data_IF_882034726116
#
_entry.id   IF_882034726116
#
_cell.length_a   1.000
_cell.length_b   1.000
_cell.length_c   1.000
_cell.angle_alpha   90.00
_cell.angle_beta   90.00
_cell.angle_gamma   90.00
#
_symmetry.space_group_name_H-M   'P 1'
#
loop_
_entity.id
_entity.type
_entity.pdbx_description
1 polymer ?
#
# COMPACT_ATOMS: atom_id res chain seq x y z
N UNK A 1 7.28 16.45 -26.77
CA UNK A 1 6.88 15.36 -25.54
C UNK A 1 7.57 15.18 -24.15
N UNK A 2 7.02 15.05 -23.40
CA UNK A 2 7.58 15.60 -21.95
C UNK A 2 8.33 14.63 -21.68
N UNK A 3 9.59 14.87 -21.14
CA UNK A 3 10.97 13.86 -21.18
C UNK A 3 10.23 13.09 -19.94
N UNK A 4 9.91 11.51 -20.40
CA UNK A 4 8.99 10.37 -20.22
C UNK A 4 10.08 9.54 -20.10
N UNK A 5 10.67 9.22 -21.06
CA UNK A 5 12.01 8.15 -20.62
C UNK A 5 12.84 8.31 -19.42
N UNK A 6 13.37 10.18 -19.27
CA UNK A 6 14.06 10.27 -17.64
C UNK A 6 13.43 9.78 -16.42
N UNK A 7 11.65 10.12 -16.67
CA UNK A 7 10.98 9.79 -15.45
C UNK A 7 10.89 8.75 -15.08
N UNK A 8 10.32 7.92 -16.10
CA UNK A 8 10.46 6.31 -15.63
C UNK A 8 11.29 5.42 -15.60
N UNK A 9 12.54 6.21 -15.99
CA UNK A 9 13.92 5.35 -16.27
C UNK A 9 13.96 5.47 -14.68
N UNK A 10 13.92 6.62 -14.18
CA UNK A 10 14.42 6.92 -12.32
C UNK A 10 13.06 6.49 -11.38
N UNK A 11 11.97 6.83 -12.21
CA UNK A 11 10.87 5.83 -11.34
C UNK A 11 11.13 4.52 -11.18
N UNK A 12 11.36 3.67 -12.22
CA UNK A 12 11.36 2.17 -11.99
C UNK A 12 12.84 1.89 -10.98
N UNK A 13 13.65 2.57 -11.27
CA UNK A 13 14.84 2.64 -10.50
C UNK A 13 14.61 2.55 -8.68
N UNK A 14 14.29 3.69 -8.87
CA UNK A 14 13.38 4.21 -7.04
C UNK A 14 12.52 2.83 -6.59
N UNK A 15 11.87 2.67 -7.52
CA UNK A 15 10.59 1.34 -7.39
C UNK A 15 11.55 -0.02 -6.62
N UNK A 16 12.38 -0.54 -7.94
CA UNK A 16 13.00 -1.56 -7.43
C UNK A 16 14.04 -1.63 -5.98
N UNK A 17 14.62 -0.07 -6.09
CA UNK A 17 15.35 -0.02 -4.07
C UNK A 17 14.19 0.00 -3.39
N UNK A 18 13.20 0.34 -3.58
CA UNK A 18 11.75 0.01 -2.43
C UNK A 18 11.32 -1.36 -2.40
N UNK A 19 11.48 -2.21 -3.87
CA UNK A 19 11.11 -3.33 -3.63
C UNK A 19 12.31 -4.43 -3.24
N UNK A 20 13.47 -3.78 -3.19
CA UNK A 20 14.78 -4.96 -2.35
C UNK A 20 14.28 -4.84 -0.93
N UNK A 21 13.96 -3.48 -0.46
CA UNK A 21 13.75 -3.59 1.07
C UNK A 21 12.29 -3.87 1.33
N UNK A 22 11.32 -4.27 0.30
CA UNK A 22 9.91 -5.04 0.60
C UNK A 22 11.18 -6.67 0.84
N UNK A 23 10.96 -7.24 -0.23
CA UNK A 23 12.38 -8.69 0.32
C UNK A 23 13.00 -8.37 1.73
N UNK A 24 13.23 -7.75 2.20
CA UNK A 24 14.59 -7.89 3.54
C UNK A 24 13.02 -7.90 4.41
N UNK A 25 12.07 -7.57 4.58
CA UNK A 25 11.31 -7.06 5.69
C UNK A 25 10.55 -7.97 5.46
N UNK A 26 10.06 -8.48 4.18
CA UNK A 26 9.21 -9.96 4.47
C UNK A 26 9.94 -11.39 5.14
N UNK A 27 11.36 -11.18 4.40
CA UNK A 27 12.05 -12.57 5.38
C UNK A 27 12.25 -12.28 6.75
N UNK A 28 12.01 -11.15 7.18
CA UNK A 28 11.95 -10.62 8.38
C UNK A 28 10.34 -11.56 8.92
N UNK A 29 9.75 -10.68 8.38
CA UNK A 29 8.30 -11.36 8.66
C UNK A 29 7.78 -12.66 9.19
N UNK A 30 8.31 -13.42 7.81
CA UNK A 30 7.73 -14.76 7.65
C UNK A 30 9.11 -15.31 8.71
N UNK A 31 10.36 -15.29 9.08
CA UNK A 31 11.20 -15.89 9.85
C UNK A 31 10.42 -15.49 11.84
N UNK A 32 9.76 -14.51 11.73
CA UNK A 32 9.30 -14.18 13.18
C UNK A 32 7.79 -14.53 13.25
N UNK A 33 7.13 -14.82 11.92
CA UNK A 33 6.05 -15.77 11.90
C UNK A 33 5.82 -17.59 12.16
N UNK A 34 6.77 -17.92 11.71
CA UNK A 34 7.76 -19.15 11.70
C UNK A 34 7.78 -19.54 13.18
N UNK A 35 8.51 -19.18 14.40
CA UNK A 35 8.93 -19.10 15.73
C UNK A 35 7.51 -19.12 16.26
N UNK A 36 6.45 -18.12 16.01
CA UNK A 36 5.13 -17.62 16.35
C UNK A 36 3.98 -19.15 16.68
N UNK A 37 4.56 -20.07 15.46
CA UNK A 37 3.92 -21.17 15.08
C UNK A 37 3.02 -22.04 15.62
N UNK A 38 3.80 -21.72 17.13
CA UNK A 38 2.90 -22.62 18.44
C UNK A 38 2.10 -22.49 19.15
N UNK A 39 1.59 -21.23 19.06
CA UNK A 39 0.66 -20.77 19.63
C UNK A 39 -0.94 -20.17 18.78
N UNK A 40 -0.97 -20.53 17.71
CA UNK A 40 -2.23 -20.28 17.13
C UNK A 40 -1.83 -20.40 15.66
N UNK A 41 -2.24 -21.43 14.88
CA UNK A 41 -2.01 -21.98 13.61
C UNK A 41 -2.47 -20.97 12.60
N UNK A 42 -4.34 -21.17 12.65
CA UNK A 42 -4.42 -20.56 11.73
C UNK A 42 -4.35 -19.34 11.26
N UNK A 43 -4.46 -18.65 12.41
CA UNK A 43 -4.52 -16.99 12.27
C UNK A 43 -2.66 -16.69 11.28
N UNK A 44 -1.82 -17.37 11.69
CA UNK A 44 -0.59 -17.41 11.22
C UNK A 44 -0.25 -17.54 9.88
N UNK A 45 -1.02 -19.12 9.87
CA UNK A 45 -1.04 -19.63 8.19
C UNK A 45 -1.56 -18.30 6.89
N UNK A 46 -2.84 -18.19 7.96
CA UNK A 46 -3.18 -16.87 7.04
C UNK A 46 -2.44 -15.58 6.51
N UNK A 47 -1.84 -15.21 7.57
CA UNK A 47 -0.48 -14.15 7.26
C UNK A 47 0.10 -14.59 6.80
N UNK A 48 0.89 -15.88 6.87
CA UNK A 48 2.25 -16.31 5.89
C UNK A 48 1.55 -16.49 4.28
N UNK A 49 0.36 -17.09 4.10
CA UNK A 49 -0.52 -16.99 2.88
C UNK A 49 -0.42 -15.75 2.24
N UNK A 50 -1.28 -14.62 2.69
CA UNK A 50 -1.15 -13.16 2.65
C UNK A 50 -0.35 -12.43 2.04
N UNK A 51 1.35 -12.31 3.10
CA UNK A 51 2.55 -12.35 2.62
C UNK A 51 3.37 -12.72 1.72
N UNK A 52 2.99 -14.00 1.30
CA UNK A 52 3.51 -14.53 0.30
C UNK A 52 2.68 -14.40 -1.02
N UNK A 53 1.68 -14.01 -0.75
CA UNK A 53 0.71 -13.69 -2.07
C UNK A 53 0.97 -11.94 -2.67
N UNK A 54 1.02 -11.28 -1.05
CA UNK A 54 2.04 -9.78 -1.87
C UNK A 54 3.11 -9.79 -1.95
N UNK A 55 4.30 -10.39 -1.75
CA UNK A 55 5.59 -10.78 -2.46
C UNK A 55 5.35 -10.95 -4.02
N UNK A 56 4.52 -12.58 -4.63
CA UNK A 56 4.43 -12.65 -6.00
C UNK A 56 4.04 -11.40 -6.50
N UNK A 57 3.09 -10.65 -6.21
CA UNK A 57 2.25 -10.09 -7.13
C UNK A 57 3.07 -8.34 -7.00
N UNK A 58 3.76 -8.18 -6.20
CA UNK A 58 4.88 -7.15 -6.46
C UNK A 58 6.05 -7.71 -6.77
N UNK A 59 6.76 -9.10 -6.93
CA UNK A 59 7.56 -9.28 -7.79
C UNK A 59 7.48 -9.29 -9.42
N UNK A 60 5.93 -9.98 -9.82
CA UNK A 60 5.03 -9.44 -10.66
C UNK A 60 5.20 -8.56 -11.50
N UNK A 61 4.88 -7.56 -10.61
CA UNK A 61 4.51 -5.91 -11.03
C UNK A 61 6.12 -5.68 -11.29
N UNK A 62 7.08 -5.64 -10.59
CA UNK A 62 8.32 -5.18 -10.78
C UNK A 62 8.53 -5.69 -12.40
N UNK A 63 8.57 -7.02 -12.82
CA UNK A 63 9.26 -7.76 -13.75
C UNK A 63 8.37 -7.04 -15.30
N UNK A 64 7.41 -6.74 -14.55
CA UNK A 64 6.45 -6.26 -16.46
C UNK A 64 7.03 -4.41 -16.33
N UNK A 65 7.73 -3.83 -14.93
CA UNK A 65 8.19 -2.31 -15.20
C UNK A 65 9.83 -2.81 -16.19
N UNK A 66 10.40 -3.60 -15.48
CA UNK A 66 11.72 -4.09 -16.27
C UNK A 66 11.67 -4.27 -17.53
N UNK A 67 10.58 -4.83 -18.10
CA UNK A 67 9.99 -5.24 -19.35
C UNK A 67 9.59 -3.91 -20.11
N UNK A 68 8.60 -2.96 -19.69
CA UNK A 68 8.48 -2.36 -19.95
C UNK A 68 10.30 -1.51 -20.76
N UNK A 69 10.94 -1.00 -19.47
CA UNK A 69 12.02 -0.72 -19.42
C UNK A 69 12.86 -0.57 -20.81
N UNK A 70 13.01 -2.30 -20.85
CA UNK A 70 13.41 -2.81 -21.76
C UNK A 70 13.12 -2.87 -23.06
N UNK A 71 11.78 -2.77 -23.54
CA UNK A 71 11.51 -2.67 -24.69
C UNK A 71 11.19 -1.05 -24.59
N UNK A 72 11.38 -0.16 -24.17
CA UNK A 72 11.42 1.12 -24.94
C UNK A 72 12.64 1.65 -24.67
N UNK A 73 13.93 1.34 -24.45
CA UNK A 73 15.32 1.49 -24.19
C UNK A 73 16.16 0.67 -24.75
N UNK A 74 15.83 -0.52 -24.88
CA UNK A 74 17.02 -1.67 -25.81
C UNK A 74 16.04 -2.06 -27.28
N UNK A 75 14.54 -2.37 -27.36
CA UNK A 75 14.33 -2.90 -28.74
C UNK A 75 13.62 -2.30 -29.32
N UNK A 76 13.07 -0.32 -28.71
CA UNK A 76 12.33 0.11 -29.25
C UNK A 76 13.72 1.54 -30.19
N UNK A 77 13.11 2.37 -31.39
CA UNK A 77 14.16 2.96 -32.03
C UNK A 77 15.32 3.98 -30.95
N UNK A 78 16.21 4.61 -31.07
CA UNK A 78 17.15 5.32 -30.86
C UNK A 78 16.76 6.77 -29.90
N UNK A 79 16.48 7.11 -28.73
CA UNK A 79 15.84 8.25 -28.39
C UNK A 79 13.97 8.25 -28.54
N UNK A 80 13.41 7.15 -29.20
CA UNK A 80 12.03 6.98 -29.29
C UNK A 80 11.41 6.65 -27.37
N UNK A 81 12.10 6.28 -26.64
CA UNK A 81 11.62 6.15 -25.29
C UNK A 81 11.09 6.75 -24.86
N UNK A 82 10.55 8.42 -24.90
CA UNK A 82 9.37 9.07 -24.50
C UNK A 82 8.43 8.50 -25.18
N UNK A 83 8.72 7.95 -26.74
CA UNK A 83 7.01 8.29 -27.83
C UNK A 83 6.34 6.67 -26.94
N UNK A 84 7.42 6.00 -27.00
CA UNK A 84 7.07 4.33 -26.32
C UNK A 84 6.23 4.77 -24.87
N UNK A 85 6.58 5.30 -24.24
CA UNK A 85 5.98 5.25 -22.75
C UNK A 85 4.82 6.68 -23.21
N UNK A 86 4.33 7.42 -23.90
CA UNK A 86 3.37 8.27 -24.81
C UNK A 86 2.42 7.25 -25.32
N UNK A 87 2.87 6.55 -25.64
CA UNK A 87 2.10 5.37 -26.94
C UNK A 87 1.44 4.61 -26.15
N UNK A 88 0.34 4.54 -25.11
CA UNK A 88 -0.02 3.76 -24.39
C UNK A 88 -1.20 2.51 -25.24
N UNK A 89 -1.40 2.86 -26.90
CA UNK A 89 -1.87 2.27 -27.42
C UNK A 89 -1.51 0.93 -28.27
N UNK A 90 0.07 1.20 -28.42
CA UNK A 90 0.78 0.37 -28.56
C UNK A 90 1.22 -0.60 -28.10
N UNK A 91 1.05 -1.02 -26.91
CA UNK A 91 1.29 -1.59 -25.68
C UNK A 91 0.46 -2.04 -24.41
N UNK A 92 -0.96 -1.74 -25.31
CA UNK A 92 -2.09 -1.72 -24.32
C UNK A 92 -2.14 -3.24 -23.09
N UNK A 93 -2.19 -4.33 -23.98
CA UNK A 93 -1.88 -5.88 -22.84
C UNK A 93 -0.57 -5.22 -21.72
N UNK A 94 0.24 -4.80 -21.60
CA UNK A 94 1.01 -4.45 -21.03
C UNK A 94 0.49 -3.23 -19.93
N UNK A 95 0.15 -2.72 -20.65
CA UNK A 95 -0.43 -1.71 -19.13
C UNK A 95 -1.98 -2.26 -18.54
N UNK A 96 -2.53 -2.94 -19.10
CA UNK A 96 -3.91 -3.56 -18.74
C UNK A 96 -3.27 -4.72 -17.71
N UNK A 97 -2.16 -5.30 -18.00
CA UNK A 97 -2.01 -6.09 -16.85
C UNK A 97 -1.13 -5.25 -15.71
N UNK A 98 -0.46 -4.87 -15.97
CA UNK A 98 -0.02 -3.81 -14.81
C UNK A 98 -0.87 -3.12 -14.00
N UNK A 99 -1.95 -2.44 -14.77
CA UNK A 99 -3.03 -1.78 -13.94
C UNK A 99 -3.74 -2.54 -12.72
N UNK A 100 -4.01 -4.09 -13.63
CA UNK A 100 -4.69 -5.30 -12.91
C UNK A 100 -4.19 -5.57 -11.70
N UNK A 101 -2.57 -6.06 -12.02
CA UNK A 101 -1.45 -5.98 -10.17
C UNK A 101 -1.43 -4.76 -9.58
N UNK A 102 -1.79 -3.67 -10.23
CA UNK A 102 -1.84 -2.21 -9.00
C UNK A 102 -3.26 -2.29 -8.06
N UNK A 103 -4.07 -2.79 -9.13
CA UNK A 103 -5.84 -2.80 -8.17
C UNK A 103 -5.53 -3.72 -7.36
N UNK A 104 -4.88 -5.25 -7.73
CA UNK A 104 -5.06 -6.70 -6.89
C UNK A 104 -3.78 -5.81 -5.88
N UNK A 105 -2.95 -5.76 -5.53
CA UNK A 105 -1.92 -5.19 -4.75
C UNK A 105 -2.91 -4.20 -3.87
N UNK A 106 -2.91 -3.08 -4.05
CA UNK A 106 -3.84 -2.18 -3.62
C UNK A 106 -5.32 -2.32 -2.85
N UNK A 107 -5.77 -3.64 -3.46
CA UNK A 107 -7.10 -4.56 -2.31
C UNK A 107 -6.51 -4.84 -1.35
N UNK A 108 -5.47 -6.22 -1.78
CA UNK A 108 -5.23 -6.91 -0.56
C UNK A 108 -4.36 -6.32 0.43
N UNK A 109 -3.59 -5.00 0.31
CA UNK A 109 -3.27 -3.98 1.39
C UNK A 109 -4.18 -3.83 2.37
N UNK A 110 -5.38 -2.85 1.45
CA UNK A 110 -6.83 -1.82 1.75
C UNK A 110 -7.01 -3.46 2.87
N UNK A 111 -7.65 -4.21 2.23
CA UNK A 111 -7.87 -5.22 3.10
C UNK A 111 -7.44 -6.12 4.29
N UNK A 112 -6.57 -6.25 4.08
CA UNK A 112 -5.34 -6.76 5.31
C UNK A 112 -5.65 -5.91 6.37
N UNK A 113 -5.36 -4.13 5.92
CA UNK A 113 -5.65 -3.28 6.74
C UNK A 113 -6.60 -3.01 7.98
N UNK A 114 -8.37 -3.36 7.11
CA UNK A 114 -9.51 -3.16 7.52
C UNK A 114 -9.78 -4.59 8.18
N UNK A 115 -9.23 -5.63 7.67
CA UNK A 115 -9.36 -6.64 8.48
C UNK A 115 -8.49 -6.57 10.07
N UNK A 116 -7.46 -6.22 10.02
CA UNK A 116 -6.84 -6.20 11.58
C UNK A 116 -7.41 -5.16 12.40
N UNK A 117 -8.29 -3.78 11.88
CA UNK A 117 -9.21 -3.39 12.42
C UNK A 117 -10.27 -4.00 13.02
N UNK A 118 -10.23 -5.20 12.40
CA UNK A 118 -11.90 -5.93 13.09
C UNK A 118 -10.94 -6.31 13.99
N UNK A 119 -10.22 -7.47 13.76
CA UNK A 119 -9.60 -8.11 14.57
C UNK A 119 -9.31 -7.47 16.26
N UNK A 120 -9.04 -5.93 16.29
CA UNK A 120 -8.71 -4.98 17.09
C UNK A 120 -9.57 -4.41 18.42
N UNK A 121 -10.73 -4.62 17.21
CA UNK A 121 -12.16 -4.29 17.56
C UNK A 121 -13.11 -5.14 18.27
N UNK A 122 -12.37 -6.55 18.20
CA UNK A 122 -13.09 -7.72 18.97
C UNK A 122 -14.20 -7.82 18.30
N UNK A 123 -13.85 -8.05 16.98
CA UNK A 123 -15.13 -8.54 15.61
C UNK A 123 -16.46 -7.26 15.56
N UNK A 124 -16.08 -6.33 16.23
CA UNK A 124 -17.62 -5.37 16.14
C UNK A 124 -17.84 -4.82 14.68
N UNK A 125 -18.34 -5.40 14.23
CA UNK A 125 -19.33 -4.45 12.71
C UNK A 125 -18.86 -3.67 12.25
N UNK A 126 -19.91 -2.71 13.77
CA UNK A 126 -20.83 -1.22 13.12
C UNK A 126 -18.69 -0.98 13.04
N UNK A 127 -17.97 -0.58 13.41
CA UNK A 127 -16.82 -0.13 13.03
C UNK A 127 -16.13 -0.50 12.07
N UNK A 128 -16.43 -0.95 11.21
CA UNK A 128 -15.86 -1.49 9.69
C UNK A 128 -16.39 -1.16 8.85
N UNK A 129 -18.28 -0.75 8.60
CA UNK A 129 -19.00 -0.26 8.18
C UNK A 129 -18.33 0.58 7.01
N UNK A 130 -18.21 1.74 7.68
CA UNK A 130 -17.24 3.23 7.04
C UNK A 130 -16.15 2.83 5.75
N UNK A 131 -15.03 2.06 6.96
CA UNK A 131 -14.01 2.13 6.35
C UNK A 131 -14.23 0.80 4.73
N UNK A 132 -15.04 0.09 5.10
CA UNK A 132 -15.66 -1.20 3.88
C UNK A 132 -15.97 0.08 2.53
N UNK A 133 -16.74 0.62 2.95
CA UNK A 133 -17.88 1.60 1.97
C UNK A 133 -16.91 2.39 1.43
N UNK A 134 -16.31 3.30 2.24
CA UNK A 134 -15.33 3.53 1.37
C UNK A 134 -14.06 3.23 0.82
N UNK A 135 -13.42 2.18 1.02
CA UNK A 135 -13.38 1.36 0.11
C UNK A 135 -13.20 0.85 -1.11
N UNK A 136 -14.47 0.22 -0.92
CA UNK A 136 -15.13 -0.16 -2.65
C UNK A 136 -15.89 0.93 -2.86
N UNK A 137 -16.02 2.18 -2.74
CA UNK A 137 -16.42 3.48 -3.12
C UNK A 137 -14.94 3.91 -4.29
N UNK A 138 -13.48 4.26 -3.46
CA UNK A 138 -12.57 4.43 -3.65
C UNK A 138 -11.97 2.96 -4.95
N UNK A 139 -12.01 1.67 -5.06
CA UNK A 139 -11.95 0.74 -6.27
C UNK A 139 -12.27 1.55 -7.44
N UNK A 140 -13.91 1.64 -7.27
CA UNK A 140 -14.77 2.00 -8.26
C UNK A 140 -14.43 3.74 -8.35
N UNK A 141 -14.24 4.39 -7.99
CA UNK A 141 -13.53 5.78 -8.37
C UNK A 141 -12.26 5.58 -9.05
N UNK A 142 -11.42 4.66 -8.77
CA UNK A 142 -10.16 4.21 -9.48
C UNK A 142 -10.59 3.28 -10.86
N UNK A 143 -11.54 2.35 -10.92
CA UNK A 143 -12.04 1.34 -12.16
C UNK A 143 -12.38 2.98 -12.85
N UNK A 144 -13.24 3.66 -12.87
CA UNK A 144 -13.71 4.57 -13.85
C UNK A 144 -13.05 5.69 -14.07
N UNK A 145 -11.90 6.15 -13.48
CA UNK A 145 -11.14 7.22 -13.49
C UNK A 145 -9.86 6.35 -14.99
N UNK A 146 -9.55 5.11 -14.70
CA UNK A 146 -9.26 4.67 -15.34
C UNK A 146 -10.06 4.30 -16.99
N UNK A 147 -11.01 3.87 -16.88
CA UNK A 147 -11.88 3.55 -18.24
C UNK A 147 -12.15 4.38 -18.72
N UNK A 148 -12.61 5.78 -17.97
CA UNK A 148 -12.76 7.25 -18.38
C UNK A 148 -11.16 7.83 -19.53
N UNK A 149 -10.45 7.55 -18.48
CA UNK A 149 -8.45 8.33 -19.13
C UNK A 149 -9.07 7.17 -20.74
N UNK A 150 -8.86 5.69 -20.58
CA UNK A 150 -9.06 4.86 -21.99
C UNK A 150 -9.72 4.99 -22.94
N UNK A 151 -11.30 5.61 -22.61
CA UNK A 151 -11.97 5.85 -23.67
C UNK A 151 -12.06 7.43 -24.19
N UNK A 152 -11.16 7.98 -23.11
CA UNK A 152 -10.90 9.44 -23.77
C UNK A 152 -9.83 9.80 -24.72
N UNK A 153 -8.73 9.23 -24.30
CA UNK A 153 -7.49 8.94 -25.03
C UNK A 153 -7.50 8.27 -26.55
N UNK A 154 -8.63 7.32 -26.61
CA UNK A 154 -8.69 6.94 -27.91
C UNK A 154 -9.50 7.63 -29.03
N UNK A 155 -10.64 8.80 -28.15
CA UNK A 155 -11.28 9.97 -28.93
C UNK A 155 -9.88 11.03 -29.43
N UNK A 156 -9.36 11.32 -28.34
CA UNK A 156 -8.59 12.83 -28.04
C UNK A 156 -6.91 12.28 -27.82
N UNK A 157 -6.01 11.72 -28.86
CA UNK A 157 -4.80 11.46 -28.67
C UNK A 157 -3.74 12.26 -28.02
N UNK A 158 -4.15 13.52 -27.76
CA UNK A 158 -3.46 15.11 -27.68
C UNK A 158 -4.35 15.12 -25.89
N UNK A 159 -4.86 14.59 -25.26
CA UNK A 159 -5.20 14.41 -23.84
C UNK A 159 -3.87 13.75 -22.98
N UNK A 160 -3.91 14.64 -21.66
CA UNK A 160 -2.78 14.61 -21.14
C UNK A 160 -3.56 14.27 -19.92
N UNK A 161 -2.69 13.83 -18.82
CA UNK A 161 -3.22 13.16 -17.44
C UNK A 161 -3.68 14.23 -16.46
N UNK A 162 -3.22 15.75 -17.10
CA UNK A 162 -3.84 17.29 -16.14
C UNK A 162 -4.84 17.33 -16.87
N UNK A 163 -5.65 16.73 -17.37
CA UNK A 163 -6.75 17.39 -18.32
C UNK A 163 -7.93 17.17 -17.25
N UNK A 164 -9.06 18.75 -17.07
CA UNK A 164 -10.01 18.84 -15.57
C UNK A 164 -10.64 17.59 -15.31
N UNK A 165 -11.57 16.73 -16.65
CA UNK A 165 -12.24 15.41 -16.42
C UNK A 165 -11.42 14.63 -15.78
N UNK A 166 -9.87 14.33 -15.97
CA UNK A 166 -8.98 12.93 -15.51
C UNK A 166 -8.86 13.37 -14.10
N UNK A 167 -8.87 14.99 -13.80
CA UNK A 167 -8.14 15.57 -12.18
C UNK A 167 -8.98 15.42 -11.57
N UNK A 168 -10.49 15.75 -11.76
CA UNK A 168 -11.21 15.92 -10.74
C UNK A 168 -11.30 14.35 -9.80
N UNK A 169 -11.37 13.32 -10.87
CA UNK A 169 -11.51 11.67 -10.23
C UNK A 169 -9.97 11.37 -9.97
N UNK A 170 -8.63 12.31 -9.82
CA UNK A 170 -7.60 11.84 -9.36
C UNK A 170 -7.51 12.62 -7.68
N UNK A 171 -8.92 14.14 -7.66
CA UNK A 171 -8.81 14.29 -6.69
C UNK A 171 -9.21 13.42 -5.66
N UNK A 172 -10.67 12.75 -5.74
CA UNK A 172 -11.48 12.28 -5.11
C UNK A 172 -10.86 10.37 -5.06
N UNK A 173 -9.90 10.14 -6.05
CA UNK A 173 -9.41 8.91 -5.35
C UNK A 173 -8.38 9.48 -4.12
N UNK A 174 -7.47 10.28 -4.72
CA UNK A 174 -5.84 10.52 -3.56
C UNK A 174 -7.14 10.97 -2.42
N UNK A 175 -8.00 11.42 -2.19
CA UNK A 175 -8.38 12.26 -1.11
C UNK A 175 -9.14 11.20 -0.08
N UNK A 176 -9.85 10.17 -0.90
CA UNK A 176 -10.52 8.73 -0.24
C UNK A 176 -9.33 8.07 0.16
N UNK A 177 -8.17 7.45 -0.55
CA UNK A 177 -7.37 6.80 -0.06
C UNK A 177 -6.51 7.47 0.97
N UNK A 178 -6.16 8.90 1.17
CA UNK A 178 -5.77 9.67 2.34
C UNK A 178 -6.29 9.24 3.46
N UNK A 179 -7.97 9.84 3.33
CA UNK A 179 -9.24 9.16 4.36
C UNK A 179 -9.25 8.13 5.21
N UNK A 180 -8.98 6.80 4.12
CA UNK A 180 -9.39 5.48 4.48
C UNK A 180 -7.47 5.14 5.18
N UNK A 181 -6.40 5.58 4.58
CA UNK A 181 -5.02 5.27 5.31
C UNK A 181 -4.68 5.67 6.59
N UNK A 182 -5.27 7.05 6.88
CA UNK A 182 -5.29 7.87 7.97
C UNK A 182 -6.26 7.29 9.31
N UNK A 183 -7.51 7.17 8.41
CA UNK A 183 -8.52 7.01 9.17
C UNK A 183 -8.38 5.40 10.33
N UNK A 184 -7.99 4.41 9.16
CA UNK A 184 -7.68 3.36 9.80
C UNK A 184 -6.50 2.95 10.79
N UNK A 185 -5.33 3.65 10.12
CA UNK A 185 -4.47 3.83 11.09
C UNK A 185 -4.16 4.42 12.61
N UNK A 186 -4.97 5.28 12.50
CA UNK A 186 -5.57 6.30 13.56
C UNK A 186 -6.21 5.45 14.39
N UNK A 187 -7.28 4.92 14.14
CA UNK A 187 -8.30 3.94 14.82
C UNK A 187 -7.57 2.78 15.59
N UNK A 188 -6.60 2.27 14.57
CA UNK A 188 -6.25 1.17 15.63
C UNK A 188 -5.35 1.48 16.64
N UNK A 189 -4.17 2.66 16.61
CA UNK A 189 -3.71 3.42 17.30
C UNK A 189 -4.44 3.62 18.82
N UNK A 190 -5.56 4.47 18.13
CA UNK A 190 -6.56 4.69 19.82
C UNK A 190 -6.81 3.45 20.46
N UNK A 191 -7.15 2.37 19.34
CA UNK A 191 -7.99 1.70 19.96
C UNK A 191 -6.79 0.94 21.29
N UNK A 192 -5.66 0.77 20.71
CA UNK A 192 -4.45 0.13 21.18
C UNK A 192 -4.04 0.97 22.49
N UNK A 193 -4.15 2.36 22.44
CA UNK A 193 -3.57 3.65 23.11
C UNK A 193 -4.64 3.04 24.45
N UNK A 194 -5.99 3.01 24.09
CA UNK A 194 -6.95 2.96 25.22
C UNK A 194 -6.70 1.65 25.51
N UNK A 195 -6.59 0.63 25.47
CA UNK A 195 -6.51 -0.96 25.87
C UNK A 195 -4.76 -0.82 26.98
N UNK A 196 -3.96 -0.48 26.23
CA UNK A 196 -3.28 -0.02 27.09
C UNK A 196 -2.91 0.85 28.37
N UNK A 197 -3.99 1.94 28.59
CA UNK A 197 -4.36 2.31 29.58
C UNK A 197 -5.28 1.98 30.95
N UNK A 198 -5.93 0.97 30.75
CA UNK A 198 -7.08 0.17 31.29
C UNK A 198 -6.25 -1.24 32.24
N UNK A 199 -4.93 -1.07 32.33
CA UNK A 199 -3.97 -1.53 32.89
C UNK A 199 -3.83 -1.47 34.52
N UNK A 200 -4.39 -1.80 35.46
CA UNK A 200 -3.92 -1.33 36.90
C UNK A 200 -2.55 -1.24 37.16
N UNK A 201 -1.98 -0.48 37.97
CA UNK A 201 -0.67 -0.37 38.78
C UNK A 201 0.52 -1.38 39.26
N UNK A 202 -0.63 -2.59 40.16
CA UNK A 202 0.49 -3.35 40.45
C UNK A 202 1.32 -4.87 39.77
N UNK A 203 0.80 -4.57 38.42
CA UNK A 203 1.63 -4.98 37.23
C UNK A 203 1.88 -4.18 36.08
N UNK A 204 2.66 -3.03 36.82
CA UNK A 204 3.61 -2.59 35.48
C UNK A 204 4.73 -3.53 35.69
N UNK A 205 4.64 -4.60 35.01
CA UNK A 205 5.80 -5.20 35.04
C UNK A 205 7.04 -4.72 34.06
N UNK A 206 7.91 -4.85 34.95
CA UNK A 206 9.29 -4.13 34.90
C UNK A 206 9.70 -3.61 33.72
N UNK A 207 10.55 -2.99 33.28
CA UNK A 207 11.30 -2.22 32.08
C UNK A 207 12.03 -2.85 30.96
N UNK A 208 12.02 -3.97 30.67
CA UNK A 208 12.64 -5.37 30.32
C UNK A 208 11.74 -5.43 28.82
N UNK A 209 10.63 -5.76 28.86
CA UNK A 209 9.73 -6.15 27.92
C UNK A 209 9.31 -4.84 27.52
N UNK A 210 9.46 -4.58 25.89
CA UNK A 210 9.25 -3.09 25.22
C UNK A 210 7.76 -3.13 25.14
N UNK A 211 6.57 -2.56 25.53
CA UNK A 211 5.60 -1.60 25.87
C UNK A 211 4.54 -1.70 24.55
N UNK A 212 3.39 -1.95 24.98
CA UNK A 212 2.89 -1.58 24.36
C UNK A 212 2.80 0.03 23.24
N UNK A 213 3.12 0.82 23.65
CA UNK A 213 3.77 2.25 22.93
C UNK A 213 4.53 1.82 22.30
N UNK A 214 5.46 1.10 22.27
CA UNK A 214 6.13 0.28 20.65
C UNK A 214 5.95 -0.13 19.74
N UNK A 215 4.95 -0.46 20.34
CA UNK A 215 3.85 -1.48 19.25
C UNK A 215 2.80 -0.64 18.18
N UNK A 216 2.15 0.59 19.72
CA UNK A 216 1.75 2.27 18.93
C UNK A 216 2.71 2.45 17.91
N UNK A 217 3.65 3.28 18.07
CA UNK A 217 4.84 3.41 17.42
C UNK A 217 4.95 3.06 16.38
N UNK A 218 5.43 2.20 16.32
CA UNK A 218 5.77 1.22 14.66
C UNK A 218 4.85 1.14 13.68
N UNK A 219 3.33 1.10 14.59
CA UNK A 219 1.98 0.96 13.57
C UNK A 219 1.63 2.63 12.73
N UNK A 220 1.83 3.57 13.60
CA UNK A 220 2.46 4.98 13.28
C UNK A 220 2.70 5.57 12.24
N UNK A 221 4.39 4.96 12.73
CA UNK A 221 5.78 5.18 11.93
C UNK A 221 5.48 4.24 10.46
N UNK A 222 4.97 3.44 10.57
CA UNK A 222 4.92 2.33 8.85
C UNK A 222 3.81 3.31 8.43
N UNK A 223 2.72 3.10 8.94
CA UNK A 223 1.51 4.40 8.25
C UNK A 223 1.54 5.63 7.94
N UNK A 224 2.60 6.52 8.81
CA UNK A 224 2.78 7.47 8.80
C UNK A 224 3.75 7.97 7.79
N UNK A 225 4.76 7.02 7.41
CA UNK A 225 5.55 7.07 6.24
C UNK A 225 4.92 6.84 4.70
N UNK A 226 4.16 5.79 5.01
CA UNK A 226 3.29 5.47 3.56
C UNK A 226 2.26 7.09 2.83
N UNK A 227 1.92 7.65 4.20
CA UNK A 227 0.92 8.97 4.48
C UNK A 227 1.95 9.99 3.33
N UNK A 228 2.41 10.25 4.29
CA UNK A 228 3.60 11.01 3.85
C UNK A 228 3.85 10.85 2.32
N UNK A 229 4.44 9.95 1.85
CA UNK A 229 4.48 9.34 0.23
C UNK A 229 3.49 9.89 -0.07
N UNK A 230 2.17 9.50 0.26
CA UNK A 230 1.22 10.13 -0.53
C UNK A 230 0.58 10.97 -0.39
N UNK A 231 0.91 11.92 -0.01
CA UNK A 231 1.26 13.77 0.54
C UNK A 231 1.88 14.09 -0.67
N UNK A 232 3.33 13.80 -0.58
CA UNK A 232 4.23 13.86 -1.75
C UNK A 232 3.86 13.81 -3.30
N UNK A 233 3.43 12.77 -3.45
CA UNK A 233 2.80 12.42 -4.80
C UNK A 233 1.37 13.16 -5.00
N UNK A 234 0.44 13.37 -4.27
CA UNK A 234 -0.02 14.40 -4.29
C UNK A 234 0.14 15.73 -4.72
N UNK A 235 1.08 16.75 -3.95
CA UNK A 235 1.74 17.60 -3.93
C UNK A 235 2.54 17.86 -5.57
N UNK A 236 2.88 16.51 -6.02
CA UNK A 236 3.64 16.40 -7.33
C UNK A 236 2.57 16.90 -8.24
N UNK A 237 1.25 16.22 -8.31
CA UNK A 237 0.48 15.99 -8.89
C UNK A 237 -0.15 17.06 -9.27
N UNK A 238 -0.53 17.71 -8.24
CA UNK A 238 -1.75 19.46 -8.17
C UNK A 238 -0.48 20.13 -8.61
N UNK A 239 1.12 20.19 -8.60
CA UNK A 239 1.80 20.98 -9.08
C UNK A 239 1.97 21.03 -10.69
N UNK A 240 1.10 20.04 -11.52
CA UNK A 240 1.18 19.65 -13.20
C UNK A 240 2.62 19.12 -13.40
N UNK A 241 3.15 18.54 -12.38
CA UNK A 241 4.49 17.62 -12.31
C UNK A 241 4.43 16.17 -12.90
N UNK A 242 4.76 16.32 -13.86
CA UNK A 242 5.02 14.88 -14.51
C UNK A 242 5.54 13.65 -13.88
N UNK A 243 6.80 14.16 -12.82
CA UNK A 243 7.39 13.07 -11.52
C UNK A 243 6.25 12.31 -11.23
N UNK A 244 4.78 13.18 -11.17
CA UNK A 244 3.86 12.50 -10.35
C UNK A 244 3.73 10.68 -10.20
N UNK A 245 3.64 11.15 -12.09
CA UNK A 245 3.67 9.18 -12.77
C UNK A 245 4.64 8.65 -11.54
N UNK A 246 5.90 8.96 -11.71
CA UNK A 246 7.08 7.79 -11.33
C UNK A 246 7.03 7.85 -9.69
N UNK A 247 5.87 8.57 -9.40
CA UNK A 247 6.48 8.90 -7.87
C UNK A 247 5.07 8.11 -7.16
N UNK A 248 3.67 7.90 -7.87
CA UNK A 248 2.85 6.89 -7.96
C UNK A 248 3.77 5.67 -8.04
N UNK A 249 3.91 5.23 -9.15
CA UNK A 249 4.95 3.64 -9.08
C UNK A 249 5.42 3.26 -7.65
N UNK A 250 6.43 3.91 -7.68
CA UNK A 250 6.84 4.12 -6.07
C UNK A 250 6.19 3.80 -5.17
N UNK A 251 5.05 4.56 -5.12
CA UNK A 251 4.32 4.63 -3.89
C UNK A 251 3.57 3.24 -3.08
N UNK A 252 3.52 2.33 -4.94
CA UNK A 252 2.53 1.07 -4.75
C UNK A 252 3.65 0.16 -3.76
N UNK A 253 4.88 -0.13 -4.20
CA UNK A 253 6.04 -0.97 -3.60
C UNK A 253 5.78 -0.61 -1.98
N UNK A 254 5.46 0.81 -2.06
CA UNK A 254 6.20 1.29 -0.46
C UNK A 254 5.08 0.71 0.75
N UNK A 255 3.23 0.67 -0.20
CA UNK A 255 2.20 0.67 0.33
C UNK A 255 2.38 -1.45 0.70
N UNK A 256 3.00 -2.03 -0.09
CA UNK A 256 3.38 -2.92 0.57
C UNK A 256 4.06 -3.76 1.33
N UNK A 257 4.83 -2.98 2.30
CA UNK A 257 5.78 -3.05 3.16
C UNK A 257 5.37 -2.67 4.80
N UNK A 258 4.18 -1.78 4.57
CA UNK A 258 2.88 -1.31 5.58
C UNK A 258 2.86 -2.68 5.99
N UNK A 259 1.51 -3.56 5.52
CA UNK A 259 1.05 -4.75 6.56
C UNK A 259 2.41 -5.61 7.42
N UNK A 260 3.54 -6.03 6.22
CA UNK A 260 4.59 -6.81 6.55
C UNK A 260 5.67 -6.31 7.79
N UNK A 261 5.33 -4.56 7.97
CA UNK A 261 6.46 -4.37 9.31
C UNK A 261 5.34 -4.57 10.51
N UNK A 262 4.13 -4.17 10.04
CA UNK A 262 3.06 -4.83 11.36
C UNK A 262 3.36 -6.13 11.42
N UNK A 263 3.18 -7.08 10.60
CA UNK A 263 2.84 -8.48 11.30
C UNK A 263 4.69 -8.57 11.70
N UNK A 264 5.25 -8.28 11.79
CA UNK A 264 6.94 -8.06 12.32
C UNK A 264 6.50 -7.81 13.81
N UNK A 265 6.00 -7.05 14.25
CA UNK A 265 5.39 -6.73 15.60
C UNK A 265 4.34 -7.71 16.04
N UNK A 266 3.87 -8.55 15.23
CA UNK A 266 2.45 -9.33 15.74
C UNK A 266 3.08 -10.69 16.37
N UNK A 267 4.64 -10.49 17.08
CA UNK A 267 5.18 -11.56 18.05
C UNK A 267 4.91 -10.67 18.99
N UNK A 268 4.41 -8.85 18.73
CA UNK A 268 4.21 -8.62 20.45
C UNK A 268 2.57 -8.52 20.10
N UNK A 269 1.46 -8.52 19.48
CA UNK A 269 0.61 -8.97 19.45
C UNK A 269 -0.19 -10.06 20.23
N UNK A 270 0.91 -11.00 20.50
CA UNK A 270 0.46 -12.22 21.23
C UNK A 270 0.51 -11.50 22.47
N UNK A 271 1.86 -10.99 22.77
CA UNK A 271 1.94 -10.11 24.70
C UNK A 271 0.54 -9.43 25.01
N UNK A 272 0.44 -8.71 23.80
CA UNK A 272 -0.53 -7.39 24.21
C UNK A 272 -2.41 -8.54 24.20
N UNK A 273 -2.49 -9.70 23.72
CA UNK A 273 -3.96 -10.28 23.53
C UNK A 273 -3.66 -11.18 24.69
N UNK A 274 -2.79 -12.10 24.46
CA UNK A 274 -2.91 -12.47 26.44
C UNK A 274 -2.99 -11.24 27.60
N UNK A 275 -2.72 -10.16 27.23
CA UNK A 275 -3.09 -8.74 28.27
C UNK A 275 -4.56 -9.18 28.61
N UNK A 276 -4.96 -8.56 27.51
CA UNK A 276 -6.29 -8.00 27.54
C UNK A 276 -7.42 -9.29 27.46
N UNK A 277 -6.87 -10.15 27.33
CA UNK A 277 -7.87 -11.72 27.77
C UNK A 277 -7.98 -11.81 29.60
N UNK A 278 -6.76 -12.10 30.12
CA UNK A 278 -7.10 -12.16 31.68
C UNK A 278 -7.43 -11.13 32.42
N UNK A 279 -7.94 -9.83 31.96
CA UNK A 279 -8.63 -8.66 32.68
C UNK A 279 -10.11 -8.34 32.14
N UNK A 280 -10.59 -9.33 31.59
CA UNK A 280 -12.21 -9.40 31.07
C UNK A 280 -12.86 -11.33 31.60
N UNK A 281 -12.47 -11.57 32.72
CA UNK A 281 -12.50 -12.61 33.94
C UNK A 281 -12.17 -12.14 35.01
#
# INVERSE_FOLDING_TARGET
VPPLDRIFLIGIWVETLIYGKHIIVFTAAIFVLARLQKARQASIRFLTGTSIFLIMLSTAYVGLSLRELIQAFILGPPGGASLFFADTAGHLLCCKVQFALKLMLAYLIQSLSIWRMWVVYQHRWMVIVLPSLSFEHHILTHITAADIFALYQIRHPSITIFDPMIHNTVIAYMSLHLMINVGVTSSIAYTLWKAGRSVPEPWHIQPKDTSIYGLILTIVESGGVYTAAIIVAASLYFSGNVAALAAIDSLMQLATITPLLINCSSGFWYSAWRFCQHHHL
#
